data_IF_756254597146
#
_entry.id   IF_756254597146
#
_cell.length_a   1.000
_cell.length_b   1.000
_cell.length_c   1.000
_cell.angle_alpha   90.00
_cell.angle_beta   90.00
_cell.angle_gamma   90.00
#
_symmetry.space_group_name_H-M   'P 1'
#
loop_
_entity.id
_entity.type
_entity.pdbx_description
1 polymer ?
#
# COMPACT_ATOMS: atom_id res chain seq x y z
N UNK A 1 7.49 -23.72 3.77
CA UNK A 1 6.73 -22.56 3.64
C UNK A 1 6.87 -21.52 4.59
N UNK A 2 7.52 -20.66 4.44
CA UNK A 2 7.19 -19.46 5.40
C UNK A 2 5.89 -18.42 4.85
N UNK A 3 4.87 -18.75 5.43
CA UNK A 3 4.20 -17.73 5.59
C UNK A 3 4.10 -16.44 6.13
N UNK A 4 4.30 -15.40 5.09
CA UNK A 4 4.07 -14.36 5.63
C UNK A 4 2.84 -13.90 6.57
N UNK A 5 2.81 -13.03 7.54
CA UNK A 5 1.75 -12.89 8.23
C UNK A 5 0.07 -12.42 8.07
N UNK A 6 0.94 -11.18 7.00
CA UNK A 6 -0.02 -10.46 6.59
C UNK A 6 -0.22 -10.57 4.84
N UNK A 7 -1.24 -10.71 4.29
CA UNK A 7 -0.84 -10.50 2.75
C UNK A 7 -1.31 -9.04 1.99
N UNK A 8 -0.61 -9.29 0.59
CA UNK A 8 -1.40 -7.39 -0.03
C UNK A 8 -2.71 -7.44 -0.22
N UNK A 9 -3.38 -7.03 0.55
CA UNK A 9 -4.87 -6.26 0.33
C UNK A 9 -5.66 -6.57 1.86
N UNK A 10 -4.47 -6.71 2.70
CA UNK A 10 -4.53 -6.65 4.21
C UNK A 10 -5.01 -5.38 5.08
N UNK A 11 -6.11 -5.30 5.93
CA UNK A 11 -5.89 -4.03 6.15
C UNK A 11 -5.42 -4.57 8.12
N UNK A 12 -4.45 -3.02 8.11
CA UNK A 12 -3.59 -3.40 9.26
C UNK A 12 -3.87 -2.05 9.68
N UNK A 13 -3.59 -2.34 11.39
CA UNK A 13 -3.43 -1.20 12.23
C UNK A 13 -1.89 -0.69 12.05
N UNK A 14 -1.41 0.51 12.29
CA UNK A 14 -0.03 0.38 12.46
C UNK A 14 -0.22 1.67 13.63
N UNK A 15 1.64 1.55 13.97
CA UNK A 15 1.52 2.93 15.45
C UNK A 15 1.18 4.24 14.62
N UNK A 16 0.90 4.54 13.22
CA UNK A 16 0.80 5.99 12.37
C UNK A 16 -0.61 5.87 12.13
N UNK A 17 -1.27 4.86 12.35
CA UNK A 17 -2.89 4.87 12.04
C UNK A 17 -3.08 3.24 11.19
N UNK A 18 -3.79 3.61 10.72
CA UNK A 18 -4.71 2.08 9.84
C UNK A 18 -4.10 2.64 8.58
N UNK A 19 -4.32 1.62 7.48
CA UNK A 19 -4.14 1.21 6.57
C UNK A 19 -4.01 -0.23 5.77
N UNK A 20 -3.67 -0.02 4.29
CA UNK A 20 -3.59 -1.45 3.82
C UNK A 20 -2.31 -2.11 3.49
N UNK A 21 -2.23 -3.11 3.31
CA UNK A 21 -0.78 -3.59 3.18
C UNK A 21 -0.97 -3.45 1.36
N UNK A 22 0.21 -2.83 0.70
CA UNK A 22 0.06 -2.38 -0.67
C UNK A 22 1.17 -3.32 -0.82
N UNK A 23 2.16 -3.59 -0.66
CA UNK A 23 3.44 -4.76 -0.64
C UNK A 23 3.77 -5.55 0.59
N UNK A 24 4.13 -6.92 -0.75
CA UNK A 24 4.77 -7.91 0.45
C UNK A 24 6.48 -8.01 -0.03
N UNK A 25 7.15 -7.75 0.90
CA UNK A 25 8.43 -8.02 0.18
C UNK A 25 9.87 -8.49 1.03
N UNK A 26 9.63 -9.64 0.40
CA UNK A 26 10.92 -11.28 1.23
C UNK A 26 12.59 -10.75 0.46
N UNK A 27 12.75 -9.72 0.51
CA UNK A 27 14.42 -9.21 -0.30
C UNK A 27 14.73 -7.90 0.11
N UNK A 28 15.85 -7.38 0.13
CA UNK A 28 16.07 -6.02 0.44
C UNK A 28 15.70 -5.35 -0.62
N UNK A 29 15.46 -3.77 -0.35
CA UNK A 29 15.21 -3.06 -1.50
C UNK A 29 15.61 -1.49 -0.78
N UNK A 30 15.15 -0.55 -1.53
CA UNK A 30 15.32 0.83 -1.82
C UNK A 30 13.70 1.49 -1.53
N UNK A 31 13.52 1.84 -0.29
CA UNK A 31 12.21 2.36 0.03
C UNK A 31 12.62 4.03 -0.27
N UNK A 32 11.82 5.02 -0.33
CA UNK A 32 11.95 6.21 -0.99
C UNK A 32 11.51 7.16 0.57
N UNK A 33 12.28 7.86 0.57
CA UNK A 33 11.94 8.77 2.00
C UNK A 33 11.18 9.94 1.77
N UNK A 34 10.86 10.55 2.77
CA UNK A 34 10.19 11.75 2.99
C UNK A 34 11.40 13.31 2.92
N UNK A 35 11.56 13.89 1.87
CA UNK A 35 12.71 14.77 1.78
C UNK A 35 13.14 14.84 -0.02
N UNK A 36 12.74 13.91 -0.87
CA UNK A 36 12.92 14.56 -2.40
C UNK A 36 12.95 13.26 -3.13
N UNK A 37 13.28 13.56 -4.46
CA UNK A 37 12.86 12.73 -5.50
C UNK A 37 14.15 11.43 -5.64
N UNK A 38 14.85 11.94 -5.08
CA UNK A 38 16.34 11.08 -5.11
C UNK A 38 16.82 10.49 -4.06
N UNK A 39 15.93 10.72 -2.53
CA UNK A 39 16.10 9.89 -0.94
C UNK A 39 15.56 8.42 -0.99
N UNK A 40 16.48 7.58 -0.56
CA UNK A 40 16.38 6.43 -0.36
C UNK A 40 16.54 5.72 0.80
N UNK A 41 16.37 5.25 1.53
CA UNK A 41 16.16 4.22 2.73
C UNK A 41 17.08 2.90 2.53
N UNK A 42 17.89 1.94 2.55
CA UNK A 42 17.76 0.81 2.16
C UNK A 42 17.22 -0.21 3.65
N UNK A 43 15.53 -0.42 3.23
CA UNK A 43 14.97 -1.74 4.11
C UNK A 43 15.35 -2.68 4.04
N UNK A 44 15.63 -3.74 4.86
CA UNK A 44 16.28 -5.01 5.28
C UNK A 44 15.05 -5.95 5.65
N UNK A 45 14.70 -6.61 4.06
CA UNK A 45 13.83 -7.84 4.47
C UNK A 45 14.02 -8.86 3.98
N UNK A 46 13.68 -9.94 4.01
CA UNK A 46 14.25 -11.45 4.25
C UNK A 46 12.86 -12.18 4.35
N UNK A 47 13.15 -13.67 3.61
CA UNK A 47 11.68 -14.77 3.76
C UNK A 47 11.40 -14.41 5.10
N UNK A 48 12.79 -15.19 5.64
CA UNK A 48 11.99 -15.28 7.13
C UNK A 48 11.08 -13.61 7.81
N UNK A 49 11.82 -12.93 7.75
CA UNK A 49 11.04 -11.75 7.85
C UNK A 49 11.01 -10.71 6.80
N UNK A 50 9.90 -10.87 6.30
CA UNK A 50 9.23 -10.06 5.20
C UNK A 50 9.02 -8.38 6.05
N UNK A 51 9.04 -7.42 4.64
CA UNK A 51 8.56 -6.25 5.06
C UNK A 51 7.49 -6.12 4.45
N UNK A 52 6.51 -5.07 5.12
CA UNK A 52 5.32 -4.91 4.74
C UNK A 52 4.85 -3.52 4.40
N UNK A 53 4.60 -3.16 3.16
CA UNK A 53 4.15 -1.61 2.99
C UNK A 53 2.81 -1.25 2.87
N UNK A 54 2.58 -0.31 4.10
CA UNK A 54 1.48 0.10 4.15
C UNK A 54 1.19 1.15 3.54
N UNK A 55 0.17 1.41 2.87
CA UNK A 55 -0.55 2.49 2.38
C UNK A 55 -1.41 3.08 3.58
N UNK A 56 -0.78 3.80 4.59
CA UNK A 56 -1.89 4.56 5.51
C UNK A 56 -2.83 5.71 5.09
N UNK A 57 -4.50 5.41 5.71
CA UNK A 57 -5.66 5.39 5.75
C UNK A 57 -5.23 7.75 5.61
N UNK A 58 -4.53 8.10 6.13
CA UNK A 58 -4.73 9.54 6.78
C UNK A 58 -3.30 9.99 6.14
N UNK A 59 -2.55 9.55 6.23
CA UNK A 59 -0.92 9.72 5.68
C UNK A 59 0.11 9.14 4.08
N UNK A 60 0.74 9.22 4.36
CA UNK A 60 1.39 8.56 3.25
C UNK A 60 1.56 6.94 3.22
N UNK A 61 2.74 6.22 2.56
CA UNK A 61 3.01 5.14 2.32
C UNK A 61 4.34 4.71 3.42
N UNK A 62 4.62 3.93 4.00
CA UNK A 62 5.91 2.96 5.04
C UNK A 62 5.93 1.35 5.06
N UNK A 63 7.62 0.90 4.84
CA UNK A 63 7.58 -0.44 5.39
C UNK A 63 7.75 -0.39 7.17
N UNK A 64 6.70 -1.11 7.13
CA UNK A 64 6.73 -1.93 8.73
C UNK A 64 7.09 -3.45 8.70
N UNK A 65 7.52 -4.02 10.21
CA UNK A 65 7.46 -5.29 10.24
C UNK A 65 6.10 -5.54 10.60
N UNK A 66 6.03 -7.08 10.99
CA UNK A 66 4.91 -7.70 11.07
C UNK A 66 4.50 -7.74 12.08
N UNK A 67 5.36 -7.37 12.85
CA UNK A 67 5.35 -7.07 14.98
C UNK A 67 4.84 -5.52 14.94
N UNK A 68 4.83 -4.74 14.02
CA UNK A 68 4.23 -3.57 13.80
C UNK A 68 2.75 -3.26 13.54
N UNK A 69 1.86 -4.57 12.93
CA UNK A 69 0.76 -4.56 12.57
C UNK A 69 0.27 -4.73 12.86
N UNK A 70 -1.28 -5.10 13.09
CA UNK A 70 -2.91 -5.78 13.67
C UNK A 70 -3.77 -6.30 12.45
N UNK A 71 -3.87 -7.45 12.39
CA UNK A 71 -5.26 -7.27 10.90
C UNK A 71 -6.56 -6.17 12.01
N UNK A 72 -6.83 -5.76 11.34
CA UNK A 72 -8.10 -4.74 11.48
C UNK A 72 -8.98 -4.90 10.39
N UNK A 73 -10.73 -4.62 10.67
CA UNK A 73 -11.76 -4.71 9.70
C UNK A 73 -11.72 -3.11 8.99
N UNK A 74 -12.19 -3.43 7.42
CA UNK A 74 -12.75 -2.01 6.77
C UNK A 74 -13.90 -0.96 7.91
N UNK A 75 -14.66 -1.69 8.54
CA UNK A 75 -15.63 -1.40 8.98
C UNK A 75 -15.59 -0.80 10.69
N UNK A 76 -14.74 -0.87 11.08
CA UNK A 76 -14.59 -0.39 12.61
C UNK A 76 -13.57 0.75 12.71
N UNK A 77 -14.28 2.08 13.36
CA UNK A 77 -13.67 2.88 13.65
C UNK A 77 -12.65 2.58 14.51
N UNK A 78 -12.40 2.09 15.22
CA UNK A 78 -11.52 1.39 16.18
C UNK A 78 -10.28 0.90 15.90
N UNK A 79 -9.53 1.34 15.65
CA UNK A 79 -7.87 1.23 15.36
C UNK A 79 -7.13 1.01 16.58
N UNK A 80 -6.79 -0.65 16.70
CA UNK A 80 -5.84 -0.86 17.70
C UNK A 80 -4.63 0.01 17.59
N UNK A 81 -4.28 0.00 19.03
CA UNK A 81 -2.76 0.83 18.89
C UNK A 81 -1.82 -0.27 18.66
N UNK A 82 -1.56 -0.67 17.70
CA UNK A 82 -0.03 -1.29 16.98
C UNK A 82 1.17 -0.99 17.83
N UNK A 83 1.83 -1.77 18.59
CA UNK A 83 3.57 -1.56 19.25
C UNK A 83 4.53 -2.18 18.28
N UNK A 84 4.69 -1.08 17.86
CA UNK A 84 5.96 -1.54 16.65
C UNK A 84 6.14 -0.26 16.05
N UNK A 85 7.44 -0.85 15.13
CA UNK A 85 8.96 0.05 14.41
C UNK A 85 8.48 0.37 12.87
N UNK A 86 8.09 1.44 12.98
CA UNK A 86 8.26 1.44 11.29
C UNK A 86 9.54 1.35 10.33
N UNK A 87 9.94 1.24 9.59
CA UNK A 87 11.33 0.84 9.25
C UNK A 87 12.16 1.44 8.53
N UNK A 88 11.31 2.22 7.84
CA UNK A 88 11.44 3.73 7.19
C UNK A 88 10.45 4.82 7.51
N UNK A 89 11.05 5.87 6.93
CA UNK A 89 9.66 7.02 7.27
C UNK A 89 8.66 7.24 6.15
N UNK A 90 7.81 8.20 6.49
CA UNK A 90 6.13 7.88 5.45
C UNK A 90 6.53 8.73 4.30
N UNK A 91 6.28 8.54 3.50
CA UNK A 91 6.53 9.01 2.65
C UNK A 91 4.87 9.78 1.31
N UNK A 92 4.74 10.77 2.09
CA UNK A 92 3.60 11.51 1.56
C UNK A 92 4.14 12.66 -0.05
N UNK A 93 4.03 12.31 -0.74
CA UNK A 93 4.05 13.28 -1.81
C UNK A 93 3.39 14.20 -2.33
N UNK A 94 2.20 14.16 -1.24
CA UNK A 94 0.74 15.04 -1.82
C UNK A 94 0.13 14.50 -3.50
N UNK A 95 0.48 13.29 -3.65
CA UNK A 95 -0.22 12.59 -4.68
C UNK A 95 -1.50 12.01 -4.38
N UNK A 96 -2.48 13.03 -5.33
CA UNK A 96 -3.95 12.63 -5.38
C UNK A 96 -4.21 11.24 -6.65
N UNK A 97 -4.43 10.04 -6.84
CA UNK A 97 -4.74 9.12 -7.42
C UNK A 97 -6.22 9.43 -8.11
N UNK A 98 -6.75 9.99 -7.06
CA UNK A 98 -8.66 10.31 -7.40
C UNK A 98 -8.57 11.04 -8.80
N UNK A 99 -7.78 12.00 -9.46
CA UNK A 99 -7.99 12.21 -10.33
C UNK A 99 -8.20 11.90 -11.71
N UNK A 100 -7.42 10.80 -11.52
CA UNK A 100 -7.33 9.68 -12.95
C UNK A 100 -8.65 8.67 -12.76
N UNK A 101 -9.15 8.65 -11.53
CA UNK A 101 -10.43 7.63 -11.58
C UNK A 101 -11.62 8.01 -11.90
N UNK A 102 -12.98 7.56 -12.36
CA UNK A 102 -13.94 8.06 -12.79
C UNK A 102 -14.45 8.97 -11.15
N UNK A 103 -15.20 10.11 -11.98
CA UNK A 103 -15.78 10.90 -11.17
C UNK A 103 -16.80 9.79 -9.93
N UNK A 104 -16.49 10.54 -8.36
CA UNK A 104 -17.12 9.76 -7.17
C UNK A 104 -16.55 8.86 -6.81
N UNK A 105 -15.49 8.65 -7.14
CA UNK A 105 -14.54 7.03 -6.21
C UNK A 105 -13.89 8.72 -5.08
N UNK A 106 -14.21 8.26 -3.96
CA UNK A 106 -13.34 8.74 -2.89
C UNK A 106 -12.55 7.59 -2.00
N UNK A 107 -11.36 7.87 -1.39
CA UNK A 107 -10.14 7.26 -1.05
C UNK A 107 -10.79 5.76 -0.15
N UNK A 108 -11.82 6.19 0.52
CA UNK A 108 -12.32 4.57 0.82
C UNK A 108 -13.06 3.67 -0.52
N UNK A 109 -13.48 4.52 -1.37
CA UNK A 109 -13.81 3.31 -2.69
C UNK A 109 -12.54 2.77 -2.94
N UNK A 110 -11.84 3.40 -2.93
CA UNK A 110 -10.47 3.23 -3.51
C UNK A 110 -9.69 1.60 -2.47
N UNK A 111 -9.66 1.83 -1.29
CA UNK A 111 -9.62 0.71 -0.14
C UNK A 111 -10.34 -0.09 -0.07
N UNK A 112 -11.55 0.14 -0.17
CA UNK A 112 -11.96 -0.99 -0.07
C UNK A 112 -12.56 -2.01 -1.57
N UNK A 113 -12.22 -1.35 -2.11
CA UNK A 113 -11.86 -1.76 -4.10
C UNK A 113 -10.74 -2.87 -3.95
N UNK A 114 -9.60 -2.05 -3.54
CA UNK A 114 -8.21 -2.55 -3.42
C UNK A 114 -8.40 -3.83 -2.33
N UNK A 115 -8.93 -3.98 -1.44
CA UNK A 115 -9.00 -4.68 -0.51
C UNK A 115 -9.72 -6.19 -1.00
N UNK A 116 -11.30 -5.81 -1.91
CA UNK A 116 -12.12 -6.38 -2.63
C UNK A 116 -11.28 -7.32 -3.73
N UNK A 117 -10.00 -7.00 -4.16
CA UNK A 117 -9.27 -7.43 -5.64
C UNK A 117 -7.97 -7.86 -4.75
N UNK A 118 -7.96 -8.32 -3.68
CA UNK A 118 -6.65 -8.81 -2.84
C UNK A 118 -5.32 -7.51 -2.99
N UNK A 119 -5.75 -6.28 -3.01
CA UNK A 119 -4.63 -5.41 -3.00
C UNK A 119 -3.74 -5.62 -3.85
N UNK A 120 -3.47 -6.03 -4.73
CA UNK A 120 -2.66 -6.22 -5.92
C UNK A 120 -2.97 -5.59 -7.21
N UNK A 121 -2.11 -4.92 -7.84
CA UNK A 121 -1.98 -3.99 -8.97
C UNK A 121 -2.25 -5.07 -10.12
N UNK A 122 -2.06 -6.22 -9.87
CA UNK A 122 -1.95 -7.55 -11.30
C UNK A 122 -3.53 -7.85 -11.00
N UNK A 123 -3.80 -8.32 -9.84
CA UNK A 123 -5.33 -8.96 -9.61
C UNK A 123 -6.23 -7.18 -10.32
N UNK A 124 -6.20 -6.33 -9.33
CA UNK A 124 -6.50 -4.86 -10.10
C UNK A 124 -7.06 -5.11 -11.61
N UNK A 125 -5.50 -5.25 -12.27
CA UNK A 125 -5.93 -5.30 -13.55
C UNK A 125 -6.23 -6.36 -14.09
N UNK A 126 -6.28 -7.64 -13.83
CA UNK A 126 -6.70 -8.65 -14.08
C UNK A 126 -8.08 -8.69 -14.25
N UNK A 127 -8.83 -7.82 -12.98
CA UNK A 127 -10.41 -7.88 -12.82
C UNK A 127 -11.10 -6.85 -13.90
N UNK A 128 -9.96 -5.77 -14.27
CA UNK A 128 -10.46 -4.38 -14.71
C UNK A 128 -10.39 -4.36 -16.06
N UNK A 129 -9.37 -5.55 -16.76
CA UNK A 129 -9.07 -5.65 -17.97
C UNK A 129 -9.90 -6.61 -18.97
N UNK A 130 -11.28 -7.46 -18.30
CA UNK A 130 -12.17 -7.61 -19.03
C UNK A 130 -13.51 -6.65 -19.34
N UNK A 131 -13.33 -5.68 -18.57
CA UNK A 131 -14.47 -4.68 -18.72
C UNK A 131 -14.34 -3.23 -19.61
N UNK A 132 -12.58 -2.97 -19.41
CA UNK A 132 -12.19 -1.23 -19.77
C UNK A 132 -10.68 -1.70 -21.18
N UNK A 133 -10.61 -2.77 -20.70
CA UNK A 133 -9.09 -3.24 -21.93
C UNK A 133 -7.73 -3.02 -20.75
N UNK A 134 -7.01 -3.62 -21.31
CA UNK A 134 -5.81 -3.67 -20.49
C UNK A 134 -5.80 -2.87 -19.88
N UNK A 135 -5.08 -1.52 -21.36
CA UNK A 135 -4.29 -0.57 -21.43
C UNK A 135 -5.27 0.39 -20.22
N UNK A 136 -6.61 0.63 -20.05
CA UNK A 136 -7.54 1.26 -19.23
C UNK A 136 -7.32 0.71 -17.99
N UNK A 137 -7.55 -0.29 -18.03
CA UNK A 137 -7.30 -1.01 -16.56
C UNK A 137 -6.05 -1.00 -16.03
N UNK A 138 -4.67 -0.75 -16.24
CA UNK A 138 -3.40 -0.42 -15.71
C UNK A 138 -3.51 0.73 -15.83
N UNK A 139 -3.92 1.82 -16.29
CA UNK A 139 -3.92 3.86 -16.02
C UNK A 139 -5.00 3.35 -14.68
N UNK A 140 -6.00 2.78 -14.65
CA UNK A 140 -6.66 3.10 -13.41
C UNK A 140 -6.57 2.38 -12.30
N UNK A 141 -5.89 1.07 -11.98
CA UNK A 141 -4.88 0.44 -11.18
C UNK A 141 -3.48 1.59 -10.57
N UNK A 142 -3.06 1.49 -11.64
CA UNK A 142 -1.67 2.62 -11.09
C UNK A 142 -2.45 4.03 -10.31
N UNK A 143 -3.46 4.43 -10.99
CA UNK A 143 -4.56 5.35 -9.74
C UNK A 143 -4.54 5.19 -8.72
N UNK A 144 -5.58 4.25 -8.87
CA UNK A 144 -5.30 3.37 -7.48
C UNK A 144 -4.66 2.90 -6.11
N UNK A 145 -3.23 2.33 -7.08
CA UNK A 145 -2.32 2.36 -6.44
C UNK A 145 -1.49 3.89 -5.59
N UNK A 146 -1.26 4.46 -6.39
CA UNK A 146 -0.96 5.62 -6.36
C UNK A 146 -1.57 6.45 -5.23
N UNK A 147 -3.02 5.96 -5.07
CA UNK A 147 -3.90 6.94 -4.11
C UNK A 147 -3.44 6.18 -2.40
N UNK A 148 -3.16 4.82 -2.83
CA UNK A 148 -3.02 4.03 -1.92
C UNK A 148 -1.88 4.05 -1.27
N UNK A 149 -0.97 4.49 -1.71
CA UNK A 149 0.63 4.59 -1.66
C UNK A 149 0.91 6.14 -1.47
N UNK A 150 -0.30 7.16 -1.85
CA UNK A 150 -0.22 8.53 -1.70
C UNK A 150 1.58 8.69 -2.13
N UNK A 151 1.88 7.94 -3.36
CA UNK A 151 3.64 8.16 -4.15
C UNK A 151 3.29 7.57 -5.47
N UNK A 152 3.97 8.16 -6.11
CA UNK A 152 4.14 7.33 -7.73
C UNK A 152 5.45 6.79 -7.99
N UNK A 153 5.94 6.96 -6.80
CA UNK A 153 7.76 6.42 -7.01
C UNK A 153 7.48 4.58 -6.99
N UNK A 154 6.52 4.15 -6.75
CA UNK A 154 6.60 2.71 -7.00
C UNK A 154 6.19 2.61 -8.59
N UNK A 155 5.96 3.45 -9.45
CA UNK A 155 5.54 3.06 -10.81
C UNK A 155 7.34 2.90 -11.23
N UNK A 156 7.81 3.32 -10.83
CA UNK A 156 9.52 3.78 -11.51
C UNK A 156 10.76 2.67 -10.88
N UNK A 157 10.55 2.30 -9.70
CA UNK A 157 10.41 0.98 -9.26
C UNK A 157 9.91 1.20 -7.52
N UNK A 158 9.78 -0.58 -7.19
CA UNK A 158 10.08 -1.21 -6.26
C UNK A 158 10.91 -2.14 -7.34
#
# INVERSE_FOLDING_TARGET
MVGTRYDTGDVVATPDGRGVVAAVLAEQFHFPQEGGDDEYEQVSATADQPAYVVGLETSGSAPYRASALETTDLETDDVPEADGERLADIVDEGVSGLDDLPEGWDRNSVLGYWEGVGGSWEECVGDLSDEFGEERAEQQCSAMKDEVLRTRRWRNRF
#
